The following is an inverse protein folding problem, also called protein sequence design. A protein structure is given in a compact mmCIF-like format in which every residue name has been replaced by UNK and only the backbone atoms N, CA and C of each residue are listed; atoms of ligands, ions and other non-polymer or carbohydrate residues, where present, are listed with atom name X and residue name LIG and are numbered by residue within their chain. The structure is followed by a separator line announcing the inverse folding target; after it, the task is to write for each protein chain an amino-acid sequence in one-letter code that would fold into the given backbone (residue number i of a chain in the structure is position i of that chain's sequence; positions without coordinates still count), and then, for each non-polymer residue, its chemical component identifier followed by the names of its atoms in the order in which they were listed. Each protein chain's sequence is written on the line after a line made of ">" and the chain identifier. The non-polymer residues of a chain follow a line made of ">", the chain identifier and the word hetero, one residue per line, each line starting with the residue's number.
data_IF_643564242370
#
_entry.id   IF_643564242370
#
_cell.length_a   1.000
_cell.length_b   1.000
_cell.length_c   1.000
_cell.angle_alpha   90.00
_cell.angle_beta   90.00
_cell.angle_gamma   90.00
#
_symmetry.space_group_name_H-M   'P 1'
#
loop_
_entity.id
_entity.type
_entity.pdbx_description
1 polymer ?
#
# COMPACT_ATOMS: atom_id res chain seq x y z
N UNK A 1 -6.79 -10.43 -17.53
CA UNK A 1 -5.68 -11.15 -15.96
C UNK A 1 -6.06 -9.75 -15.12
N UNK A 2 -6.57 -10.49 -14.25
CA UNK A 2 -7.20 -9.64 -13.10
C UNK A 2 -5.84 -8.92 -11.99
N UNK A 3 -5.43 -7.39 -12.15
CA UNK A 3 -4.63 -7.15 -11.31
C UNK A 3 -5.33 -7.41 -9.62
N UNK A 4 -3.91 -7.82 -8.93
CA UNK A 4 -4.09 -7.94 -7.70
C UNK A 4 -4.43 -6.75 -6.43
N UNK A 5 -5.11 -6.06 -5.51
CA UNK A 5 -4.71 -5.53 -5.04
C UNK A 5 -3.74 -5.22 -4.35
N UNK A 6 -3.77 -3.82 -4.05
CA UNK A 6 -1.90 -3.49 -3.21
C UNK A 6 -2.66 -3.18 -1.55
N UNK A 7 -1.52 -3.12 -1.02
CA UNK A 7 -1.54 -2.86 0.34
C UNK A 7 -1.74 -1.23 0.48
N UNK A 8 -1.08 -0.42 -0.10
CA UNK A 8 -0.80 0.71 -0.17
C UNK A 8 -2.28 1.54 -0.64
N UNK A 9 -3.43 0.75 -1.11
CA UNK A 9 -4.37 1.04 -1.53
C UNK A 9 -5.44 0.51 -0.43
N UNK A 10 -5.29 -0.15 0.32
CA UNK A 10 -5.94 -0.12 1.64
C UNK A 10 -5.47 0.72 2.92
N UNK A 11 -6.75 0.69 3.82
CA UNK A 11 -6.61 1.22 5.21
C UNK A 11 -6.00 0.03 5.84
N UNK A 12 -5.20 0.57 7.24
CA UNK A 12 -4.49 -0.39 7.94
C UNK A 12 -4.49 -0.26 9.26
N UNK A 13 -4.80 -1.08 10.16
CA UNK A 13 -4.74 -0.79 11.36
C UNK A 13 -3.10 -1.43 12.09
N UNK A 14 -2.57 -0.33 12.70
CA UNK A 14 -1.28 -1.31 13.09
C UNK A 14 -1.47 -1.03 14.40
N UNK A 15 -0.32 -1.45 15.10
CA UNK A 15 0.07 -1.69 16.48
C UNK A 15 0.85 -0.61 16.92
N UNK A 16 1.71 -0.25 15.83
CA UNK A 16 2.91 0.75 16.00
C UNK A 16 2.02 2.44 16.27
N UNK A 17 0.86 2.43 15.32
CA UNK A 17 -0.08 3.32 15.09
C UNK A 17 -0.80 3.64 16.87
N UNK A 18 -1.63 2.30 17.12
CA UNK A 18 -1.85 2.41 18.11
C UNK A 18 -1.25 2.29 19.63
N UNK A 19 0.30 1.68 19.70
CA UNK A 19 0.88 2.15 20.54
C UNK A 19 1.69 3.72 20.62
N UNK A 20 1.48 4.28 19.44
CA UNK A 20 2.46 5.79 18.96
C UNK A 20 0.67 6.46 19.67
N UNK A 21 -0.48 6.31 19.50
CA UNK A 21 -1.68 6.88 20.46
C UNK A 21 -2.07 6.46 21.43
N UNK A 22 -1.00 5.93 22.38
CA UNK A 22 -1.00 5.62 23.54
C UNK A 22 -2.71 4.34 24.23
N UNK A 23 -2.99 4.17 22.73
CA UNK A 23 -4.54 3.22 22.68
C UNK A 23 -4.40 2.22 23.47
N UNK A 24 -2.69 1.59 23.54
CA UNK A 24 -2.80 0.28 24.20
C UNK A 24 -2.82 0.34 25.94
N UNK A 25 -2.97 1.66 26.10
CA UNK A 25 -2.73 2.39 27.64
C UNK A 25 -4.20 2.48 28.04
N UNK A 26 -5.11 2.50 27.20
CA UNK A 26 -6.36 2.75 27.89
C UNK A 26 -7.24 1.86 27.46
N UNK A 27 -8.78 2.44 27.86
CA UNK A 27 -9.92 1.20 27.47
C UNK A 27 -10.42 1.60 26.06
N UNK A 28 -10.42 2.90 25.94
CA UNK A 28 -11.12 3.13 24.07
C UNK A 28 -10.54 4.55 23.92
N UNK A 29 -10.23 4.93 22.78
CA UNK A 29 -10.00 5.34 21.87
C UNK A 29 -10.22 5.61 20.26
N UNK A 30 -9.75 7.05 19.32
CA UNK A 30 -10.16 7.07 18.47
C UNK A 30 -8.81 7.59 17.70
N UNK A 31 -8.89 6.31 16.47
CA UNK A 31 -8.28 6.39 15.06
C UNK A 31 -8.23 6.62 14.08
N UNK A 32 -7.37 7.09 13.21
CA UNK A 32 -7.42 7.45 12.00
C UNK A 32 -6.83 6.89 11.06
N UNK A 33 -7.00 6.68 9.87
CA UNK A 33 -7.00 6.01 9.08
C UNK A 33 -6.48 6.56 7.56
N UNK A 34 -5.53 7.00 6.97
CA UNK A 34 -5.54 7.72 5.96
C UNK A 34 -5.20 6.56 4.29
N UNK A 35 -5.87 7.30 3.19
CA UNK A 35 -5.40 6.38 2.07
C UNK A 35 -4.37 7.16 1.30
N UNK A 36 -3.54 6.69 0.71
CA UNK A 36 -2.53 6.89 0.00
C UNK A 36 -3.19 8.38 -0.94
N UNK A 37 -4.07 8.09 -1.78
CA UNK A 37 -4.67 9.21 -2.26
C UNK A 37 -5.08 10.06 -1.76
N UNK A 38 -5.32 10.99 -0.35
CA UNK A 38 -5.57 11.41 0.57
C UNK A 38 -6.81 11.97 0.89
N UNK A 39 -7.79 11.31 0.02
CA UNK A 39 -9.22 11.91 -0.10
C UNK A 39 -10.24 11.40 0.99
N UNK A 40 -9.73 9.66 1.08
CA UNK A 40 -10.96 9.22 2.17
C UNK A 40 -10.17 8.66 3.71
N UNK A 41 -11.33 9.51 4.30
CA UNK A 41 -10.68 9.00 6.26
C UNK A 41 -11.63 7.84 6.17
N UNK A 42 -10.51 7.08 7.29
CA UNK A 42 -11.39 6.04 7.96
C UNK A 42 -11.17 6.46 9.36
N UNK A 43 -12.28 7.21 10.24
CA UNK A 43 -11.96 6.82 11.55
C UNK A 43 -12.31 5.56 12.10
N UNK A 44 -11.71 5.13 13.05
CA UNK A 44 -11.64 3.85 13.31
C UNK A 44 -11.71 4.23 14.70
N UNK A 45 -12.74 3.98 15.29
CA UNK A 45 -12.61 3.71 16.87
C UNK A 45 -12.66 2.16 17.61
N UNK A 46 -11.77 2.21 18.73
CA UNK A 46 -10.68 1.11 19.02
C UNK A 46 -11.36 1.33 20.65
N UNK A 47 -11.87 0.19 21.16
CA UNK A 47 -11.98 -0.26 22.55
C UNK A 47 -11.39 -1.52 23.09
N UNK A 48 -10.21 -1.79 23.64
CA UNK A 48 -9.56 -2.70 24.56
C UNK A 48 -10.55 -3.29 25.72
N UNK A 49 -11.26 -4.25 25.56
CA UNK A 49 -11.50 -4.77 26.54
C UNK A 49 -10.34 -5.89 26.99
N UNK A 50 -10.32 -6.08 28.72
CA UNK A 50 -8.85 -6.72 28.92
C UNK A 50 -9.83 -7.65 30.09
N UNK A 51 -11.19 -8.57 29.53
CA UNK A 51 -11.50 -9.99 30.65
C UNK A 51 -10.59 -10.31 30.28
N UNK A 52 -9.61 -10.56 31.44
CA UNK A 52 -8.79 -11.76 31.80
C UNK A 52 -8.04 -12.93 31.15
N UNK A 53 -7.59 -12.60 29.82
CA UNK A 53 -7.43 -12.91 28.90
C UNK A 53 -8.34 -13.59 28.07
N UNK A 54 -8.54 -13.70 26.67
CA UNK A 54 -7.74 -13.05 25.86
C UNK A 54 -8.16 -11.55 25.48
N UNK A 55 -7.22 -10.61 25.49
CA UNK A 55 -7.41 -9.31 25.39
C UNK A 55 -8.01 -9.13 23.75
N UNK A 56 -8.92 -8.55 23.92
CA UNK A 56 -10.21 -8.22 22.49
C UNK A 56 -10.01 -6.80 21.93
N UNK A 57 -9.94 -6.67 20.84
CA UNK A 57 -9.81 -4.89 20.62
C UNK A 57 -10.99 -4.88 19.61
N UNK A 58 -11.78 -4.33 20.29
CA UNK A 58 -13.08 -4.00 19.53
C UNK A 58 -13.04 -2.10 18.56
N UNK A 59 -13.21 -2.95 16.68
CA UNK A 59 -12.82 -2.00 16.41
C UNK A 59 -14.04 -1.38 15.25
N UNK A 60 -14.64 -0.52 15.60
CA UNK A 60 -16.00 0.40 15.16
C UNK A 60 -15.25 1.15 13.94
N UNK A 61 -15.32 0.96 12.96
CA UNK A 61 -15.06 1.88 11.11
C UNK A 61 -16.19 2.97 10.64
N UNK A 62 -15.57 4.20 10.71
CA UNK A 62 -16.62 4.81 9.63
C UNK A 62 -15.71 5.67 8.58
N UNK A 63 -16.21 5.25 7.47
CA UNK A 63 -15.22 5.94 5.79
C UNK A 63 -16.36 6.73 6.08
N UNK A 64 -15.20 8.54 5.45
CA UNK A 64 -16.10 9.63 4.82
C UNK A 64 -15.35 9.49 3.35
N UNK A 65 -16.32 9.35 2.68
CA UNK A 65 -15.65 9.43 1.14
C UNK A 65 -15.59 11.24 1.07
N UNK A 66 -15.00 11.06 -0.50
CA UNK A 66 -14.64 12.47 -0.99
C UNK A 66 -15.62 13.40 -1.34
N UNK A 67 -17.08 12.76 -1.11
CA UNK A 67 -18.16 13.92 -1.03
C UNK A 67 -18.71 14.00 0.03
N UNK A 68 -18.41 13.63 1.29
CA UNK A 68 -18.22 13.84 2.53
C UNK A 68 -19.82 13.16 3.52
N UNK A 69 -19.99 11.92 2.95
CA UNK A 69 -21.15 10.88 3.19
C UNK A 69 -19.83 9.89 4.31
N UNK A 70 -20.72 9.63 4.95
CA UNK A 70 -20.39 8.91 5.76
C UNK A 70 -21.02 7.05 5.57
N UNK A 71 -19.83 6.17 6.03
CA UNK A 71 -20.20 4.76 5.83
C UNK A 71 -19.83 4.44 6.70
N UNK A 72 -20.57 3.51 7.73
CA UNK A 72 -20.61 2.72 8.60
C UNK A 72 -20.17 1.55 8.54
N UNK A 73 -19.19 0.72 9.14
CA UNK A 73 -18.82 -0.95 9.19
C UNK A 73 -19.07 -1.10 10.25
N UNK A 74 -19.59 -3.08 10.40
CA UNK A 74 -20.05 -3.75 11.62
C UNK A 74 -18.85 -3.48 12.45
N UNK A 75 -19.23 -3.65 13.68
CA UNK A 75 -18.18 -4.12 14.94
C UNK A 75 -17.49 -5.37 14.71
N UNK A 76 -16.33 -5.18 14.70
CA UNK A 76 -15.07 -5.95 14.20
C UNK A 76 -14.10 -6.42 15.30
N UNK A 77 -14.51 -7.43 15.62
CA UNK A 77 -13.26 -8.11 17.34
C UNK A 77 -12.24 -8.57 16.75
N UNK A 78 -11.16 -8.26 17.19
CA UNK A 78 -9.75 -8.47 16.92
C UNK A 78 -8.90 -9.62 17.75
N UNK A 79 -8.39 -10.26 18.12
CA UNK A 79 -7.72 -10.36 19.33
C UNK A 79 -6.43 -10.27 19.22
N UNK A 80 -6.45 -10.08 20.48
CA UNK A 80 -4.51 -9.51 20.65
C UNK A 80 -4.11 -10.41 21.23
N UNK A 81 -2.26 -10.49 21.29
CA UNK A 81 -1.47 -10.99 21.92
C UNK A 81 -0.45 -10.48 22.07
N UNK A 82 0.47 -10.92 23.51
CA UNK A 82 1.85 -9.78 23.46
C UNK A 82 2.90 -10.86 23.88
N UNK A 83 3.68 -10.37 23.47
CA UNK A 83 5.17 -11.34 23.68
C UNK A 83 6.07 -10.85 24.78
N UNK A 84 6.91 -11.45 25.77
CA UNK A 84 7.65 -10.34 26.49
C UNK A 84 9.03 -10.22 25.52
N UNK A 85 9.48 -9.01 25.83
CA UNK A 85 10.96 -8.97 25.39
C UNK A 85 12.20 -8.62 26.32
N UNK A 86 13.30 -9.58 25.96
CA UNK A 86 14.34 -9.31 26.90
C UNK A 86 14.74 -7.86 27.66
N UNK A 87 13.96 -6.85 26.69
CA UNK A 87 14.62 -5.83 27.47
C UNK A 87 13.02 -4.81 28.34
N UNK A 88 12.62 -5.63 28.99
CA UNK A 88 11.20 -5.54 30.09
C UNK A 88 10.09 -4.87 28.96
N UNK A 89 10.05 -4.91 27.89
CA UNK A 89 8.96 -4.20 27.16
C UNK A 89 8.31 -5.47 26.57
N UNK A 90 6.71 -5.40 26.32
CA UNK A 90 5.88 -5.90 25.58
C UNK A 90 5.70 -5.76 24.48
N UNK A 91 5.83 -6.76 23.43
CA UNK A 91 5.66 -6.67 21.69
C UNK A 91 4.43 -6.95 21.41
N UNK A 92 3.79 -6.52 21.17
CA UNK A 92 1.68 -6.57 21.42
C UNK A 92 2.04 -7.04 19.49
N UNK A 93 0.72 -7.76 19.20
CA UNK A 93 0.39 -8.71 18.06
C UNK A 93 -0.90 -8.85 17.68
N UNK A 94 -1.53 -8.43 16.96
CA UNK A 94 -2.92 -9.17 16.52
C UNK A 94 -2.67 -10.30 16.32
N UNK A 95 -3.84 -10.94 16.51
CA UNK A 95 -4.47 -12.27 15.78
C UNK A 95 -5.39 -12.12 14.60
N UNK A 96 -4.38 -12.66 13.44
CA UNK A 96 -5.40 -12.32 12.00
C UNK A 96 -6.77 -13.47 12.55
N UNK A 97 -8.33 -12.45 11.99
CA UNK A 97 -9.33 -13.67 12.63
C UNK A 97 -10.14 -14.14 11.05
N UNK A 98 -9.39 -14.03 9.65
CA UNK A 98 -9.32 -14.41 8.69
C UNK A 98 -9.52 -16.20 8.79
N UNK A 99 -10.61 -16.70 8.34
CA UNK A 99 -10.80 -17.99 8.47
C UNK A 99 -9.59 -18.89 8.23
N UNK A 100 -9.40 -19.94 9.37
CA UNK A 100 -8.36 -20.60 9.41
C UNK A 100 -7.01 -19.81 9.63
N UNK A 101 -6.58 -18.53 9.95
CA UNK A 101 -5.38 -17.84 9.69
C UNK A 101 -4.62 -17.66 10.78
N UNK A 102 -5.32 -17.52 12.03
CA UNK A 102 -4.46 -17.60 13.03
C UNK A 102 -2.93 -16.73 13.17
N UNK A 103 -2.53 -16.00 11.99
CA UNK A 103 -1.05 -15.26 12.38
C UNK A 103 -1.01 -14.42 13.22
N UNK A 104 -0.17 -14.28 13.99
CA UNK A 104 0.40 -12.90 14.92
C UNK A 104 0.84 -11.87 13.72
N UNK A 105 0.44 -10.71 14.04
CA UNK A 105 1.26 -9.79 13.10
C UNK A 105 0.96 -8.66 13.20
N UNK A 106 1.64 -7.45 12.58
CA UNK A 106 1.68 -5.83 13.51
C UNK A 106 0.47 -5.30 12.72
N UNK A 107 0.47 -5.22 12.08
CA UNK A 107 -0.90 -4.73 11.14
C UNK A 107 -1.87 -5.56 10.18
N UNK A 108 -3.06 -5.77 10.03
CA UNK A 108 -4.36 -5.69 9.20
C UNK A 108 -4.54 -4.29 8.35
N UNK A 109 -5.30 -5.66 7.29
CA UNK A 109 -5.74 -4.29 6.52
C UNK A 109 -7.08 -4.92 5.93
N UNK A 110 -7.44 -3.45 5.64
CA UNK A 110 -9.13 -3.51 4.65
C UNK A 110 -9.18 -2.45 3.16
N UNK A 111 -9.12 -3.58 2.79
CA UNK A 111 -9.28 -3.24 1.22
C UNK A 111 -10.20 -2.21 1.25
N UNK A 112 -10.35 -1.47 -0.02
CA UNK A 112 -11.80 -1.13 -0.94
C UNK A 112 -12.64 -1.68 -0.82
N UNK A 113 -14.05 -1.72 -0.50
CA UNK A 113 -14.64 -2.72 -0.87
C UNK A 113 -15.49 -4.53 -0.12
N UNK A 114 -14.00 -3.96 1.22
CA UNK A 114 -14.25 -5.14 2.15
C UNK A 114 -14.46 -4.40 3.29
N UNK A 115 -15.25 -5.48 4.23
CA UNK A 115 -15.96 -5.28 5.36
C UNK A 115 -14.71 -5.34 6.57
N UNK A 116 -13.68 -6.38 6.46
CA UNK A 116 -12.99 -6.71 7.38
C UNK A 116 -11.64 -6.64 7.55
N UNK A 117 -11.35 -6.68 8.20
CA UNK A 117 -9.63 -6.71 9.17
C UNK A 117 -8.92 -7.51 9.24
N UNK A 118 -8.26 -8.11 8.00
CA UNK A 118 -7.71 -9.29 7.58
C UNK A 118 -6.23 -8.82 7.63
N UNK A 119 -5.30 -9.93 7.47
CA UNK A 119 -4.00 -9.85 7.06
C UNK A 119 -3.71 -10.02 5.76
N UNK A 120 -2.74 -9.59 5.47
CA UNK A 120 -2.08 -9.13 3.75
C UNK A 120 -2.04 -10.28 2.76
N UNK A 121 -2.38 -11.63 3.61
CA UNK A 121 -2.64 -13.03 2.93
C UNK A 121 -3.60 -13.40 2.90
N UNK A 122 -5.03 -13.22 3.98
CA UNK A 122 -6.25 -13.61 3.54
C UNK A 122 -6.81 -12.85 2.54
N UNK A 123 -6.43 -11.22 2.67
CA UNK A 123 -6.84 -10.46 1.61
C UNK A 123 -5.78 -10.40 0.04
N UNK A 124 -5.21 -11.40 -0.21
CA UNK A 124 -3.79 -11.53 -1.42
C UNK A 124 -3.50 -10.46 -1.61
N UNK A 125 -2.70 -9.39 -0.56
CA UNK A 125 -2.62 -8.32 -0.94
C UNK A 125 -1.04 -8.29 -1.72
N UNK A 126 -0.68 -7.75 -2.82
CA UNK A 126 0.31 -7.52 -2.93
C UNK A 126 1.39 -5.70 -2.33
N UNK A 127 2.43 -5.54 -2.52
CA UNK A 127 3.05 -4.53 -2.84
C UNK A 127 3.15 -3.66 -3.91
N UNK A 128 2.71 -2.61 -4.24
CA UNK A 128 2.80 -2.31 -4.99
C UNK A 128 4.43 -1.85 -5.83
N UNK A 129 5.25 -1.61 -5.37
CA UNK A 129 6.44 -1.71 -5.75
C UNK A 129 6.94 -3.17 -6.38
N UNK A 130 6.22 -4.31 -6.00
CA UNK A 130 6.11 -5.68 -6.86
C UNK A 130 5.62 -5.90 -8.38
N UNK A 131 4.47 -5.02 -8.31
CA UNK A 131 3.96 -5.19 -9.88
C UNK A 131 4.64 -4.20 -11.10
N UNK A 132 5.14 -2.89 -10.23
CA UNK A 132 5.79 -2.37 -11.42
C UNK A 132 6.66 -2.97 -11.86
N UNK A 133 7.81 -3.60 -10.69
CA UNK A 133 9.23 -3.67 -11.29
C UNK A 133 9.03 -5.42 -12.27
N UNK A 134 8.23 -5.97 -11.88
CA UNK A 134 7.71 -6.84 -12.79
C UNK A 134 7.33 -6.15 -14.07
N UNK A 135 6.35 -5.66 -14.39
CA UNK A 135 6.06 -4.79 -15.39
C UNK A 135 7.22 -4.46 -16.34
N UNK A 136 8.27 -3.93 -15.57
CA UNK A 136 9.39 -3.34 -15.76
C UNK A 136 10.13 -4.16 -16.64
N UNK A 137 10.51 -5.03 -15.51
CA UNK A 137 11.55 -6.10 -15.80
C UNK A 137 11.17 -7.37 -17.11
N UNK A 138 9.91 -7.34 -17.21
CA UNK A 138 9.41 -7.94 -18.62
C UNK A 138 9.67 -7.58 -19.82
N UNK A 139 9.04 -5.83 -19.84
CA UNK A 139 9.58 -4.90 -20.76
C UNK A 139 11.02 -5.00 -21.12
N UNK A 140 11.66 -5.04 -19.97
CA UNK A 140 13.19 -4.78 -20.38
C UNK A 140 14.00 -6.35 -21.00
N UNK A 141 13.34 -7.15 -20.18
CA UNK A 141 13.27 -8.74 -20.78
C UNK A 141 13.05 -8.83 -22.92
N UNK A 142 11.43 -8.11 -22.71
CA UNK A 142 11.24 -8.42 -24.34
C UNK A 142 12.12 -7.50 -25.19
N UNK A 143 12.64 -6.55 -24.56
CA UNK A 143 13.10 -5.19 -25.70
C UNK A 143 14.94 -6.22 -25.99
N UNK A 144 15.13 -6.72 -24.83
CA UNK A 144 16.56 -7.41 -25.28
C UNK A 144 16.05 -8.61 -26.28
N UNK A 145 14.98 -9.36 -25.90
CA UNK A 145 14.79 -10.22 -26.92
C UNK A 145 14.61 -9.92 -27.91
N UNK A 146 13.94 -8.84 -28.55
CA UNK A 146 13.01 -8.48 -29.71
C UNK A 146 14.81 -7.76 -30.24
N UNK A 147 16.15 -7.01 -29.75
CA UNK A 147 16.85 -6.61 -30.16
C UNK A 147 17.80 -7.78 -31.01
N UNK A 148 18.22 -9.14 -30.31
CA UNK A 148 18.86 -9.80 -30.86
C UNK A 148 17.97 -10.74 -31.80
N UNK A 149 16.60 -10.78 -32.15
CA UNK A 149 15.89 -11.04 -33.23
C UNK A 149 16.10 -9.99 -34.42
N UNK A 150 16.27 -8.57 -34.31
CA UNK A 150 16.58 -7.86 -34.96
C UNK A 150 17.59 -7.82 -35.57
N UNK A 151 18.95 -7.85 -34.53
CA UNK A 151 19.99 -8.32 -35.34
C UNK A 151 20.41 -9.60 -36.29
N UNK A 152 20.03 -10.53 -35.89
CA UNK A 152 19.47 -11.57 -36.32
C UNK A 152 18.62 -11.48 -38.04
N UNK A 153 18.01 -10.64 -38.38
CA UNK A 153 16.79 -10.53 -39.15
C UNK A 153 17.63 -10.03 -40.96
N UNK A 154 17.57 -11.12 -41.79
CA UNK A 154 18.17 -11.01 -43.03
C UNK A 154 17.01 -10.13 -43.79
N UNK A 155 15.89 -10.19 -44.04
CA UNK A 155 14.71 -9.47 -44.88
C UNK A 155 14.65 -8.21 -44.34
N UNK A 156 13.94 -7.20 -45.33
CA UNK A 156 13.43 -6.11 -44.90
C UNK A 156 12.34 -6.11 -44.07
N UNK A 157 11.31 -7.00 -43.98
CA UNK A 157 10.05 -7.36 -43.46
C UNK A 157 10.26 -7.85 -42.04
N UNK A 158 11.52 -8.67 -41.94
CA UNK A 158 11.41 -8.89 -40.90
C UNK A 158 12.33 -7.88 -40.17
N UNK A 159 12.93 -7.50 -40.45
CA UNK A 159 13.39 -5.87 -39.74
C UNK A 159 12.59 -4.88 -39.83
N UNK A 160 11.48 -4.39 -40.67
CA UNK A 160 10.54 -3.53 -39.63
C UNK A 160 9.88 -4.71 -38.96
N UNK A 161 9.42 -5.87 -38.68
CA UNK A 161 8.17 -6.66 -37.66
C UNK A 161 9.33 -6.06 -36.61
N UNK A 162 10.49 -6.76 -36.17
CA UNK A 162 11.43 -6.58 -34.99
C UNK A 162 11.31 -5.12 -34.88
N UNK A 163 11.50 -4.38 -35.75
CA UNK A 163 11.82 -2.53 -35.32
C UNK A 163 10.52 -2.49 -34.65
N UNK A 164 9.42 -2.72 -34.94
CA UNK A 164 8.06 -2.11 -34.62
C UNK A 164 7.67 -2.59 -33.51
N UNK A 165 8.17 -4.06 -33.13
CA UNK A 165 8.32 -4.53 -31.75
C UNK A 165 9.36 -3.88 -30.52
N UNK A 166 10.82 -3.37 -31.02
CA UNK A 166 11.62 -3.30 -30.37
C UNK A 166 11.20 -1.48 -30.07
N UNK A 167 9.91 -0.68 -30.85
CA UNK A 167 10.02 0.40 -30.46
C UNK A 167 8.72 0.70 -29.37
N UNK A 168 7.96 0.06 -29.64
CA UNK A 168 6.83 -0.59 -28.71
C UNK A 168 7.82 -1.21 -27.20
N UNK A 169 8.32 -2.18 -27.12
CA UNK A 169 8.85 -2.04 -26.11
C UNK A 169 10.13 -1.15 -25.22
N UNK A 170 10.66 -0.25 -26.02
CA UNK A 170 11.22 1.06 -25.99
C UNK A 170 10.29 1.56 -25.25
N UNK A 171 9.15 1.97 -26.09
CA UNK A 171 8.13 2.90 -25.53
C UNK A 171 7.25 2.43 -23.75
N UNK A 172 7.23 1.48 -24.11
CA UNK A 172 6.98 0.69 -22.54
C UNK A 172 8.33 1.05 -21.16
N UNK A 173 9.14 1.34 -21.90
CA UNK A 173 10.30 1.31 -20.72
C UNK A 173 10.64 2.85 -20.41
N UNK A 174 10.54 3.82 -21.19
CA UNK A 174 9.98 5.20 -20.62
C UNK A 174 9.11 5.31 -20.09
N UNK A 175 8.00 4.90 -20.99
CA UNK A 175 6.81 4.75 -19.72
C UNK A 175 6.75 4.12 -18.63
N UNK A 176 7.41 3.33 -18.35
CA UNK A 176 7.40 2.67 -16.87
C UNK A 176 8.56 3.29 -16.11
N UNK A 177 9.61 4.26 -16.75
CA UNK A 177 10.60 4.93 -15.84
C UNK A 177 9.86 6.44 -15.77
N UNK A 178 8.67 6.99 -16.90
CA UNK A 178 8.05 8.34 -16.44
C UNK A 178 7.08 7.99 -15.78
N UNK A 179 6.52 6.93 -15.28
CA UNK A 179 5.74 6.46 -14.53
C UNK A 179 5.62 6.56 -12.41
N UNK A 180 6.91 5.79 -12.65
CA UNK A 180 7.98 5.84 -11.49
C UNK A 180 8.68 7.11 -10.92
N UNK A 181 9.59 7.86 -12.05
CA UNK A 181 9.70 8.94 -11.23
C UNK A 181 8.25 10.19 -11.42
N UNK A 182 7.10 9.74 -11.95
CA UNK A 182 6.17 10.86 -11.43
C UNK A 182 5.64 10.87 -10.09
N UNK A 183 5.50 9.19 -9.82
CA UNK A 183 4.97 8.97 -8.59
C UNK A 183 6.07 9.14 -7.53
N UNK A 184 7.47 8.81 -7.67
CA UNK A 184 8.62 9.42 -6.44
C UNK A 184 8.49 10.79 -6.39
N UNK A 185 8.12 11.93 -7.09
CA UNK A 185 8.16 13.17 -7.67
C UNK A 185 6.95 13.49 -6.49
N UNK A 186 5.50 12.66 -6.72
CA UNK A 186 4.15 13.06 -6.01
C UNK A 186 4.72 12.82 -4.48
N UNK A 187 5.23 11.51 -4.54
CA UNK A 187 5.75 11.51 -2.43
C UNK A 187 6.68 12.45 -2.29
N UNK A 188 7.76 12.65 -2.49
CA UNK A 188 8.49 13.81 -2.66
C UNK A 188 7.96 15.26 -2.22
N UNK A 189 6.86 15.45 -3.16
CA UNK A 189 6.15 16.91 -3.31
C UNK A 189 5.12 16.48 -1.53
N UNK A 190 4.43 15.33 -1.33
CA UNK A 190 3.70 14.92 -0.21
C UNK A 190 4.26 14.77 0.95
N UNK A 191 5.58 14.53 1.00
CA UNK A 191 6.50 14.99 1.95
C UNK A 191 6.87 16.11 2.54
N UNK A 192 7.16 16.98 1.43
CA UNK A 192 7.68 18.32 1.74
C UNK A 192 6.31 18.95 2.22
N UNK A 193 5.01 18.98 1.51
CA UNK A 193 3.65 19.54 1.97
C UNK A 193 3.90 19.44 3.80
N UNK A 194 3.89 17.79 4.35
CA UNK A 194 3.79 17.32 5.35
C UNK A 194 4.51 17.76 6.31
N UNK A 195 5.90 18.26 5.67
CA UNK A 195 7.16 19.11 6.29
C UNK A 195 7.07 20.40 6.75
N UNK A 196 5.72 20.99 5.97
CA UNK A 196 5.31 22.54 6.35
C UNK A 196 6.67 23.22 5.09
N UNK A 197 7.31 22.59 4.54
CA UNK A 197 7.71 23.13 3.23
C UNK A 197 7.73 24.15 2.23
N UNK A 198 7.50 25.31 1.77
CA UNK A 198 6.49 25.68 0.81
C UNK A 198 7.19 25.23 -0.53
N UNK A 199 6.78 24.93 -1.48
CA UNK A 199 8.06 24.79 -2.89
C UNK A 199 7.79 26.28 -3.46
N UNK A 200 9.14 26.44 -4.31
CA UNK A 200 9.26 26.12 -5.08
C UNK A 200 10.84 26.46 -5.41
N UNK A 201 11.56 26.09 -6.24
CA UNK A 201 11.90 26.82 -7.67
C UNK A 201 11.53 26.83 -9.15
N UNK A 202 11.28 28.15 -8.99
CA UNK A 202 10.76 27.93 -10.65
C UNK A 202 11.94 27.88 -11.33
N UNK A 203 11.63 26.96 -12.24
CA UNK A 203 12.43 26.54 -13.58
C UNK A 203 12.64 27.60 -14.89
N UNK A 204 11.99 28.57 -14.70
CA UNK A 204 12.01 29.15 -15.55
C UNK A 204 12.92 30.12 -15.70
N UNK A 205 14.01 30.03 -15.30
CA UNK A 205 14.63 31.15 -14.66
C UNK A 205 16.57 30.15 -15.19
N UNK A 206 16.66 29.28 -16.05
CA UNK A 206 17.55 28.51 -16.62
C UNK A 206 17.32 28.91 -18.14
N UNK A 207 17.77 30.24 -18.57
CA UNK A 207 18.93 31.04 -19.63
C UNK A 207 19.54 29.99 -19.68
N UNK A 208 20.01 28.97 -20.90
CA UNK A 208 21.50 29.04 -21.71
C UNK A 208 22.30 30.08 -21.77
#
# INVERSE_FOLDING_TARGET
>A
MWKKRTVEESYGLSIFDLKKGRLLEKEAGDWWSRKSNGLTLLCTQVAINRPLWPTTLIVNATLTDALGREHHFERHEVQMTSTPCRFGSQRWWFICPGKRCGRRVAKLYLPPGQNQYLCRHCHELTYEACQGHRDGMDTARKYARYRKRWEAAHTTRQKMKWSLKLFQALDGLQAYQRVYHQRAMERIARMRKAAGIKCEPDISSVKL
#
